data_IF_736560720712
#
_entry.id   IF_736560720712
#
_cell.length_a   1.000
_cell.length_b   1.000
_cell.length_c   1.000
_cell.angle_alpha   90.00
_cell.angle_beta   90.00
_cell.angle_gamma   90.00
#
_symmetry.space_group_name_H-M   'P 1'
#
loop_
_entity.id
_entity.type
_entity.pdbx_description
1 polymer ?
#
# COMPACT_ATOMS: atom_id res chain seq x y z
N UNK A 1 3.68 18.18 -10.80
CA UNK A 1 2.58 18.65 -10.94
C UNK A 1 3.03 20.29 -11.23
N UNK A 2 4.33 20.51 -12.27
CA UNK A 2 4.76 21.65 -12.29
C UNK A 2 3.17 22.74 -13.29
N UNK A 3 2.40 22.12 -14.07
CA UNK A 3 1.43 22.86 -14.80
C UNK A 3 0.17 23.03 -13.98
N UNK A 4 -0.19 22.49 -13.08
CA UNK A 4 -1.01 22.73 -12.13
C UNK A 4 -1.06 24.05 -11.60
N UNK A 5 0.50 23.70 -11.04
CA UNK A 5 1.39 24.93 -9.79
C UNK A 5 1.81 26.82 -11.08
N UNK A 6 1.90 26.38 -12.07
CA UNK A 6 1.89 27.34 -13.02
C UNK A 6 0.45 27.94 -13.76
N UNK A 7 -0.40 27.24 -13.53
CA UNK A 7 -1.65 27.90 -13.53
C UNK A 7 -2.28 28.71 -13.01
N UNK A 8 -2.32 28.02 -11.87
CA UNK A 8 -2.40 28.56 -10.05
C UNK A 8 -1.20 29.74 -10.39
N UNK A 9 -0.62 30.05 -10.13
CA UNK A 9 0.10 31.20 -10.51
C UNK A 9 0.18 32.13 -11.62
N UNK A 10 -1.04 31.77 -12.53
CA UNK A 10 -1.81 32.87 -13.63
C UNK A 10 -1.24 32.37 -15.21
N UNK A 11 -0.32 31.65 -14.96
CA UNK A 11 0.00 31.28 -16.70
C UNK A 11 -0.68 31.02 -17.17
N UNK A 12 -1.47 31.17 -18.63
CA UNK A 12 -2.46 30.76 -19.67
C UNK A 12 -2.60 29.47 -19.89
N UNK A 13 -3.69 29.05 -19.40
CA UNK A 13 -4.00 27.48 -19.46
C UNK A 13 -3.36 27.00 -21.19
N UNK A 14 -3.90 27.84 -22.46
CA UNK A 14 -3.45 27.76 -23.51
C UNK A 14 -2.15 27.25 -23.62
N UNK A 15 -1.58 28.10 -23.39
CA UNK A 15 0.03 28.75 -23.07
C UNK A 15 0.89 26.77 -23.08
N UNK A 16 0.07 26.86 -21.17
CA UNK A 16 0.80 25.36 -20.44
C UNK A 16 0.47 24.37 -21.57
N UNK A 17 -0.88 24.03 -22.62
CA UNK A 17 -1.45 23.00 -23.26
C UNK A 17 -0.36 22.85 -24.63
N UNK A 18 -0.13 24.17 -24.92
CA UNK A 18 0.82 24.10 -26.21
C UNK A 18 2.15 23.51 -25.49
N UNK A 19 2.51 24.08 -24.64
CA UNK A 19 4.30 23.92 -24.51
C UNK A 19 4.32 22.15 -24.40
N UNK A 20 3.49 21.85 -23.28
CA UNK A 20 3.38 20.37 -22.87
C UNK A 20 2.42 19.86 -23.94
N UNK A 21 2.54 19.44 -25.13
CA UNK A 21 1.75 18.80 -26.23
C UNK A 21 0.22 18.47 -25.66
N UNK A 22 -0.24 18.97 -24.54
CA UNK A 22 -1.22 18.26 -23.76
C UNK A 22 -2.89 19.13 -24.53
N UNK A 23 -3.95 18.43 -24.64
CA UNK A 23 -5.10 19.10 -25.26
C UNK A 23 -5.75 19.83 -23.64
N UNK A 24 -6.58 20.47 -23.63
CA UNK A 24 -7.30 21.37 -22.73
C UNK A 24 -8.17 20.47 -22.15
N UNK A 25 -8.46 19.98 -22.50
CA UNK A 25 -9.79 18.98 -22.18
C UNK A 25 -9.00 17.85 -20.81
N UNK A 26 -7.30 17.13 -21.09
CA UNK A 26 -6.62 16.52 -20.70
C UNK A 26 -6.45 17.63 -19.13
N UNK A 27 -5.85 18.59 -19.35
CA UNK A 27 -5.52 19.39 -18.35
C UNK A 27 -6.46 19.97 -17.30
N UNK A 28 -8.03 20.44 -17.59
CA UNK A 28 -8.82 20.08 -16.52
C UNK A 28 -9.36 18.88 -16.67
N UNK A 29 -9.15 18.14 -16.42
CA UNK A 29 -9.58 16.36 -15.98
C UNK A 29 -8.37 16.36 -14.75
N UNK A 30 -7.54 16.89 -15.40
CA UNK A 30 -6.35 16.71 -14.17
C UNK A 30 -6.47 17.54 -12.85
N UNK A 31 -6.58 19.08 -13.46
CA UNK A 31 -6.98 20.08 -12.52
C UNK A 31 -8.47 19.16 -11.65
N UNK A 32 -9.05 19.09 -12.46
CA UNK A 32 -9.98 18.79 -11.04
C UNK A 32 -9.98 17.67 -10.57
N UNK A 33 -8.75 16.30 -10.78
CA UNK A 33 -8.57 15.65 -10.22
C UNK A 33 -7.81 15.72 -8.82
N UNK A 34 -6.45 16.80 -9.31
CA UNK A 34 -5.26 17.11 -8.26
C UNK A 34 -4.93 18.56 -8.21
N UNK A 35 -5.89 19.44 -9.16
CA UNK A 35 -5.71 20.90 -8.56
C UNK A 35 -5.75 21.08 -7.00
N UNK A 36 -5.13 22.13 -6.16
CA UNK A 36 -5.11 22.55 -5.03
C UNK A 36 -4.42 21.14 -4.36
N UNK A 37 -4.00 20.40 -5.17
CA UNK A 37 -3.18 19.16 -4.23
C UNK A 37 -1.54 19.92 -3.91
N UNK A 38 -1.31 19.98 -2.83
CA UNK A 38 0.31 20.51 -2.80
C UNK A 38 1.17 19.43 -3.00
N UNK A 39 2.29 19.14 -3.84
CA UNK A 39 3.44 18.29 -3.96
C UNK A 39 3.81 17.97 -2.57
N UNK A 40 3.50 18.65 -1.64
CA UNK A 40 3.67 17.71 -0.11
C UNK A 40 2.55 16.53 -0.05
N UNK A 41 1.35 16.67 -0.14
CA UNK A 41 0.23 16.24 0.07
C UNK A 41 0.70 14.88 -0.68
N UNK A 42 0.90 15.15 -1.90
CA UNK A 42 1.33 13.45 -2.70
C UNK A 42 2.03 12.85 -2.34
N UNK A 43 2.98 13.62 -1.51
CA UNK A 43 4.64 12.87 -1.40
C UNK A 43 3.95 11.98 -0.20
N UNK A 44 3.70 13.03 1.02
CA UNK A 44 2.50 12.22 2.07
C UNK A 44 1.42 11.09 2.10
N UNK A 45 0.91 11.00 0.77
CA UNK A 45 0.08 10.07 0.32
C UNK A 45 0.82 9.02 0.08
N UNK A 46 1.84 9.12 -1.32
CA UNK A 46 2.57 7.93 -1.53
C UNK A 46 3.27 7.08 -0.04
N UNK A 47 3.41 7.69 0.68
CA UNK A 47 4.32 7.40 1.68
C UNK A 47 3.52 6.39 3.09
N UNK A 48 2.13 7.14 2.87
CA UNK A 48 0.96 6.37 3.58
C UNK A 48 0.26 4.99 2.79
N UNK A 49 0.57 5.38 1.67
CA UNK A 49 0.28 4.38 1.23
C UNK A 49 1.58 2.29 0.81
N UNK A 50 2.61 3.40 0.82
CA UNK A 50 4.07 2.31 1.08
C UNK A 50 3.78 1.59 2.51
N UNK A 51 3.70 2.60 3.38
CA UNK A 51 3.85 1.83 5.01
C UNK A 51 2.45 1.06 5.23
N UNK A 52 1.47 1.49 4.30
CA UNK A 52 -0.11 0.74 4.78
C UNK A 52 0.34 -0.78 4.02
N UNK A 53 0.81 -0.86 3.08
CA UNK A 53 1.54 -2.30 2.30
C UNK A 53 2.35 -3.13 3.48
N UNK A 54 2.61 -2.23 3.37
CA UNK A 54 4.21 -2.98 5.01
C UNK A 54 3.46 -3.50 5.89
N UNK A 55 2.45 -2.83 6.73
CA UNK A 55 1.81 -3.12 8.01
C UNK A 55 1.21 -4.08 7.41
N UNK A 56 0.12 -4.15 6.12
CA UNK A 56 -0.67 -5.24 6.03
C UNK A 56 0.29 -6.65 5.40
N UNK A 57 1.56 -6.29 4.74
CA UNK A 57 2.34 -7.63 4.76
C UNK A 57 2.25 -8.17 6.17
N UNK A 58 3.04 -7.51 6.99
CA UNK A 58 3.52 -7.83 8.34
C UNK A 58 2.57 -8.45 9.41
N UNK A 59 1.51 -8.05 9.41
CA UNK A 59 0.08 -8.40 9.61
C UNK A 59 -0.58 -9.90 9.31
N UNK A 60 -0.24 -9.87 7.63
CA UNK A 60 -0.67 -11.53 7.46
C UNK A 60 0.33 -11.95 7.69
N UNK A 61 1.74 -11.72 8.06
CA UNK A 61 2.94 -12.66 8.52
C UNK A 61 2.70 -13.01 9.87
N UNK A 62 2.36 -12.27 10.48
CA UNK A 62 2.22 -12.43 11.67
C UNK A 62 0.91 -13.78 12.60
N UNK A 63 0.03 -13.06 11.72
CA UNK A 63 -1.57 -13.64 11.84
C UNK A 63 -1.25 -15.07 11.42
N UNK A 64 -0.71 -15.41 10.17
CA UNK A 64 -0.09 -16.63 10.04
C UNK A 64 0.70 -17.41 11.45
N UNK A 65 1.86 -16.96 11.74
CA UNK A 65 2.71 -17.26 13.14
C UNK A 65 1.79 -18.04 13.87
N UNK A 66 0.68 -16.83 14.07
CA UNK A 66 -0.41 -16.73 14.87
C UNK A 66 -1.16 -18.44 15.04
N UNK A 67 -1.39 -18.27 13.79
CA UNK A 67 -2.25 -19.44 13.26
C UNK A 67 -1.76 -21.08 13.53
N UNK A 68 -0.18 -20.70 12.76
CA UNK A 68 0.51 -21.99 12.98
C UNK A 68 1.02 -22.71 14.39
N UNK A 69 1.13 -21.86 15.63
CA UNK A 69 1.42 -22.08 16.65
C UNK A 69 0.41 -22.24 17.20
N UNK A 70 -1.39 -21.90 17.38
CA UNK A 70 -1.99 -22.69 17.84
C UNK A 70 -2.53 -24.09 17.40
N UNK A 71 -2.20 -24.20 15.96
CA UNK A 71 -2.60 -25.76 15.45
C UNK A 71 -1.31 -26.38 15.80
N UNK A 72 -0.10 -26.02 15.95
CA UNK A 72 1.03 -27.06 16.87
C UNK A 72 0.43 -26.97 18.25
N UNK A 73 -0.40 -26.42 19.00
CA UNK A 73 -0.72 -26.91 20.04
C UNK A 73 -2.36 -27.47 20.33
N UNK A 74 -2.76 -27.04 19.33
CA UNK A 74 -4.11 -27.87 19.18
C UNK A 74 -3.81 -28.76 18.63
N UNK A 75 -3.07 -29.90 17.99
CA UNK A 75 -2.73 -30.76 17.77
C UNK A 75 -2.28 -31.84 18.68
N UNK A 76 -3.17 -32.91 19.09
CA UNK A 76 -2.97 -34.48 20.13
C UNK A 76 -1.21 -34.38 19.71
N UNK A 77 -0.72 -34.53 20.85
CA UNK A 77 0.67 -35.40 21.23
C UNK A 77 0.55 -37.01 20.71
N UNK A 78 0.75 -37.83 19.39
CA UNK A 78 0.30 -38.38 18.85
C UNK A 78 0.72 -39.73 20.34
N UNK A 79 0.56 -40.09 21.15
CA UNK A 79 0.68 -41.54 21.89
C UNK A 79 0.99 -42.19 21.77
N UNK A 80 0.77 -42.52 20.32
CA UNK A 80 1.48 -43.55 19.51
C UNK A 80 2.61 -44.21 19.86
N UNK A 81 3.94 -43.22 20.25
CA UNK A 81 5.05 -42.91 20.40
C UNK A 81 5.47 -43.40 21.33
N UNK A 82 4.22 -43.08 22.42
CA UNK A 82 5.00 -43.28 24.07
C UNK A 82 4.56 -44.90 24.13
N UNK A 83 3.51 -45.51 23.78
CA UNK A 83 3.15 -47.08 23.95
C UNK A 83 4.69 -48.04 24.18
N UNK A 84 5.32 -47.58 22.66
CA UNK A 84 6.55 -48.55 22.68
C UNK A 84 7.67 -48.84 23.67
N UNK A 85 7.61 -47.61 24.17
CA UNK A 85 8.75 -47.42 25.45
C UNK A 85 8.16 -47.99 26.86
N UNK A 86 6.98 -48.67 26.95
CA UNK A 86 6.47 -49.36 27.93
C UNK A 86 6.31 -51.04 27.63
N UNK A 87 6.14 -51.26 26.87
CA UNK A 87 6.24 -52.98 26.49
C UNK A 87 7.60 -53.13 26.28
N UNK A 88 8.68 -52.05 26.71
CA UNK A 88 10.22 -52.46 26.48
C UNK A 88 10.90 -52.67 28.03
N UNK A 89 10.17 -52.40 28.72
CA UNK A 89 10.51 -52.52 30.71
C UNK A 89 10.05 -53.43 31.08
#
# INVERSE_FOLDING_TARGET
MAILKQAESGVPVPELCREHSMSSASFYKWRAKFGGMDTSMIKRMKELEDENQRLKKMYAEERLKAELRKEAYSAPINLASADKIVDAA
#
